data_IF_357851796369
#
_entry.id   IF_357851796369
#
_cell.length_a   1.000
_cell.length_b   1.000
_cell.length_c   1.000
_cell.angle_alpha   90.00
_cell.angle_beta   90.00
_cell.angle_gamma   90.00
#
_symmetry.space_group_name_H-M   'P 1'
#
loop_
_entity.id
_entity.type
_entity.pdbx_description
1 polymer ?
#
# COMPACT_ATOMS: atom_id res chain seq x y z
N UNK A 1 -6.68 12.11 -3.81
CA UNK A 1 -8.67 12.44 -3.16
C UNK A 1 -9.22 11.03 -4.00
N UNK A 2 -10.26 10.78 -3.76
CA UNK A 2 -11.34 10.04 -4.10
C UNK A 2 -12.23 10.58 -4.01
N UNK A 3 -13.68 10.83 -4.96
CA UNK A 3 -14.97 11.50 -4.92
C UNK A 3 -15.84 10.56 -5.12
N UNK A 4 -17.05 10.69 -4.74
CA UNK A 4 -18.38 9.75 -5.49
C UNK A 4 -19.32 11.05 -5.18
N UNK A 5 -20.03 10.57 -5.97
CA UNK A 5 -21.82 11.41 -6.18
C UNK A 5 -22.68 10.19 -5.85
N UNK A 6 -23.01 10.28 -4.71
CA UNK A 6 -24.54 9.67 -3.98
C UNK A 6 -25.57 10.30 -4.88
N UNK A 7 -25.98 9.18 -5.85
CA UNK A 7 -27.81 10.33 -5.88
C UNK A 7 -28.87 9.35 -5.64
N UNK A 8 -30.09 9.97 -4.86
CA UNK A 8 -30.95 9.67 -4.26
C UNK A 8 -32.35 10.07 -4.79
N UNK A 9 -33.31 8.92 -5.07
CA UNK A 9 -34.51 9.29 -5.62
C UNK A 9 -35.35 9.07 -4.44
N UNK A 10 -36.35 9.85 -4.39
CA UNK A 10 -37.24 9.39 -2.99
C UNK A 10 -39.24 10.56 -3.32
N UNK A 11 -40.03 9.48 -3.08
CA UNK A 11 -41.26 9.44 -3.23
C UNK A 11 -41.69 9.43 -2.06
N UNK A 12 -43.21 10.27 -1.79
CA UNK A 12 -43.94 10.01 -0.82
C UNK A 12 -45.35 10.52 -0.78
N UNK A 13 -46.42 9.82 0.02
CA UNK A 13 -47.53 10.20 -0.37
C UNK A 13 -48.51 10.14 -2.08
N UNK A 14 -49.31 11.23 -2.11
CA UNK A 14 -49.97 10.95 -3.47
C UNK A 14 -49.04 11.15 -4.84
N UNK A 15 -48.02 11.70 -4.41
CA UNK A 15 -46.97 12.01 -5.06
C UNK A 15 -46.24 10.69 -5.97
N UNK A 16 -46.41 9.91 -4.81
CA UNK A 16 -45.45 7.98 -5.30
C UNK A 16 -46.48 7.59 -5.79
N UNK A 17 -47.77 7.55 -5.70
CA UNK A 17 -48.55 6.54 -6.29
C UNK A 17 -48.68 7.22 -7.63
N UNK A 18 -48.82 8.28 -8.10
CA UNK A 18 -48.84 9.00 -9.37
C UNK A 18 -47.28 9.32 -10.21
N UNK A 19 -46.33 8.40 -9.48
CA UNK A 19 -45.40 8.19 -10.17
C UNK A 19 -44.15 9.46 -9.94
N UNK A 20 -44.59 10.53 -8.98
CA UNK A 20 -43.47 12.12 -9.01
C UNK A 20 -42.47 11.20 -8.00
N UNK A 21 -41.01 11.99 -8.22
CA UNK A 21 -39.73 11.42 -7.52
C UNK A 21 -39.41 12.70 -7.15
N UNK A 22 -38.13 13.62 -6.28
CA UNK A 22 -37.62 14.08 -5.99
C UNK A 22 -36.17 13.52 -5.82
N UNK A 23 -35.42 14.09 -6.52
CA UNK A 23 -33.79 13.91 -7.12
C UNK A 23 -32.73 14.62 -6.54
N UNK A 24 -31.84 14.00 -5.30
CA UNK A 24 -30.73 14.62 -4.96
C UNK A 24 -29.49 13.98 -5.47
N UNK A 25 -28.42 15.37 -5.42
CA UNK A 25 -27.03 14.58 -5.67
C UNK A 25 -26.21 15.30 -4.54
N UNK A 26 -25.53 14.30 -4.04
CA UNK A 26 -24.34 14.52 -2.97
C UNK A 26 -23.15 14.10 -3.28
N UNK A 27 -21.94 15.20 -3.73
CA UNK A 27 -20.68 15.25 -3.88
C UNK A 27 -19.82 14.61 -2.66
N UNK A 28 -19.02 13.71 -2.69
CA UNK A 28 -18.09 12.82 -1.76
C UNK A 28 -17.13 13.51 -2.28
N UNK A 29 -16.32 14.27 -1.59
CA UNK A 29 -14.54 14.12 -1.79
C UNK A 29 -13.85 13.64 -0.93
N UNK A 30 -12.90 12.91 -0.64
CA UNK A 30 -11.85 12.45 0.62
C UNK A 30 -10.87 12.56 -0.17
N UNK A 31 -9.93 13.20 1.10
CA UNK A 31 -8.92 12.98 1.19
C UNK A 31 -7.74 12.43 1.83
N UNK A 32 -6.54 11.99 0.74
CA UNK A 32 -5.96 10.57 1.38
C UNK A 32 -4.31 11.47 1.19
N UNK A 33 -4.03 11.46 2.92
CA UNK A 33 -2.73 11.83 2.91
C UNK A 33 -1.78 10.34 3.21
N UNK A 34 -0.61 10.46 2.87
CA UNK A 34 0.55 9.19 3.14
C UNK A 34 0.42 9.24 4.35
N UNK A 35 0.48 7.80 4.98
CA UNK A 35 1.37 7.76 6.30
C UNK A 35 2.14 7.06 7.00
N UNK A 36 3.09 7.31 5.96
CA UNK A 36 4.41 7.06 5.75
C UNK A 36 4.95 7.66 4.81
N UNK A 37 6.69 8.37 4.66
CA UNK A 37 7.53 8.58 3.90
C UNK A 37 8.74 8.20 3.52
N UNK A 38 9.39 7.49 2.34
CA UNK A 38 10.64 6.66 2.20
C UNK A 38 11.24 7.80 1.63
N UNK A 39 12.02 8.90 2.42
CA UNK A 39 12.54 9.87 1.65
C UNK A 39 14.13 9.86 1.38
N UNK A 40 14.74 8.90 1.79
CA UNK A 40 15.82 8.82 1.04
C UNK A 40 16.36 6.61 0.82
N UNK A 41 16.53 6.47 -0.12
CA UNK A 41 16.58 5.08 -0.25
C UNK A 41 18.34 5.04 -0.31
N UNK A 42 19.07 3.92 0.18
CA UNK A 42 20.90 3.90 -0.38
C UNK A 42 21.11 2.70 0.14
N UNK A 43 22.22 1.91 -0.73
CA UNK A 43 22.72 0.57 0.21
C UNK A 43 24.14 0.60 0.42
N UNK A 44 24.41 -0.15 1.21
CA UNK A 44 25.88 -0.29 1.48
C UNK A 44 25.95 -1.88 1.47
N UNK A 45 27.28 -2.12 1.11
CA UNK A 45 27.99 -3.67 1.00
C UNK A 45 27.78 -4.63 2.44
N UNK A 46 27.32 -5.42 2.39
CA UNK A 46 27.18 -6.44 3.63
C UNK A 46 28.46 -7.51 3.56
N UNK A 47 28.89 -8.03 4.80
CA UNK A 47 30.20 -9.08 4.66
C UNK A 47 29.75 -9.89 3.64
N UNK A 48 28.92 -10.67 3.10
CA UNK A 48 28.82 -11.17 2.24
C UNK A 48 28.34 -10.65 0.67
N UNK A 49 28.96 -11.57 -0.14
CA UNK A 49 29.08 -10.98 -1.19
C UNK A 49 28.01 -10.96 -2.06
N UNK A 50 26.96 -12.06 -1.59
CA UNK A 50 25.58 -11.85 -2.73
C UNK A 50 24.78 -10.97 -1.24
N UNK A 51 24.68 -10.39 -0.19
CA UNK A 51 24.05 -8.96 0.24
C UNK A 51 24.34 -7.92 0.22
N UNK A 52 23.50 -7.65 0.65
CA UNK A 52 23.58 -5.56 1.16
C UNK A 52 22.66 -5.26 2.02
N UNK A 53 23.07 -3.88 2.47
CA UNK A 53 22.10 -3.40 3.02
C UNK A 53 21.55 -2.27 2.77
N UNK A 54 20.20 -2.19 2.34
CA UNK A 54 19.01 -1.75 2.10
C UNK A 54 18.63 -0.56 3.33
N UNK A 55 19.20 0.79 3.16
CA UNK A 55 18.88 1.99 3.70
C UNK A 55 17.74 2.51 3.60
N UNK A 56 17.25 2.96 4.60
CA UNK A 56 15.65 3.81 3.87
C UNK A 56 15.43 4.14 5.29
N UNK A 57 15.53 5.91 5.08
CA UNK A 57 14.75 7.19 5.78
C UNK A 57 13.53 7.40 5.58
N UNK A 58 12.51 6.59 6.78
CA UNK A 58 11.53 6.53 7.00
C UNK A 58 11.06 7.49 8.25
N UNK A 59 10.08 8.44 7.36
CA UNK A 59 9.33 9.74 8.13
C UNK A 59 7.82 9.62 8.53
N UNK A 60 7.69 9.67 9.50
CA UNK A 60 5.94 9.27 10.04
C UNK A 60 5.73 10.86 10.30
N UNK A 61 4.46 11.22 9.11
CA UNK A 61 4.28 12.32 8.57
C UNK A 61 2.81 12.86 9.77
N UNK A 62 2.65 11.75 10.48
CA UNK A 62 1.11 11.31 11.09
C UNK A 62 1.31 11.88 12.76
N UNK A 63 0.32 12.07 13.13
CA UNK A 63 0.26 12.98 14.49
C UNK A 63 0.22 11.99 15.15
N UNK A 64 0.32 10.37 14.86
CA UNK A 64 0.12 9.03 15.75
C UNK A 64 1.27 8.46 15.61
N UNK A 65 1.49 7.40 16.79
CA UNK A 65 2.91 6.68 17.04
C UNK A 65 2.61 5.31 15.40
N UNK A 66 3.62 5.19 14.97
CA UNK A 66 3.95 4.37 13.78
C UNK A 66 4.34 3.02 13.79
N UNK A 67 4.08 2.21 13.52
CA UNK A 67 4.77 0.63 13.52
C UNK A 67 5.53 0.34 12.57
N UNK A 68 6.92 0.27 11.37
CA UNK A 68 6.85 -0.15 10.02
C UNK A 68 7.92 -1.65 10.83
N UNK A 69 7.42 -2.63 10.13
CA UNK A 69 8.00 -3.86 10.23
C UNK A 69 8.70 -4.46 8.71
N UNK A 70 9.87 -4.70 8.68
CA UNK A 70 10.40 -5.45 7.29
C UNK A 70 10.36 -7.21 8.17
N UNK A 71 10.64 -8.00 6.43
CA UNK A 71 10.77 -9.48 6.57
C UNK A 71 12.40 -9.01 7.74
N UNK A 72 12.11 -9.93 8.06
CA UNK A 72 14.05 -10.65 8.69
C UNK A 72 14.80 -9.71 9.56
N UNK A 73 13.81 -8.18 10.10
CA UNK A 73 14.24 -7.22 10.79
C UNK A 73 13.53 -6.95 11.83
N UNK A 74 13.91 -6.16 12.65
CA UNK A 74 13.18 -6.10 13.85
C UNK A 74 12.21 -4.80 13.79
N UNK A 75 11.20 -4.76 14.24
CA UNK A 75 10.48 -3.50 13.89
C UNK A 75 10.63 -2.32 14.44
N UNK A 76 10.18 -0.80 13.42
CA UNK A 76 10.73 0.12 13.84
C UNK A 76 10.00 1.27 14.08
N UNK A 77 9.36 1.38 15.56
CA UNK A 77 8.57 2.27 15.95
C UNK A 77 8.75 3.79 16.08
N UNK A 78 8.23 4.86 15.46
CA UNK A 78 8.27 6.07 15.28
C UNK A 78 7.26 7.07 15.50
N UNK A 79 7.60 7.88 16.49
CA UNK A 79 6.82 9.32 16.91
C UNK A 79 5.97 9.66 15.57
N UNK A 80 5.23 10.62 16.53
CA UNK A 80 4.52 11.89 15.38
C UNK A 80 5.77 12.59 14.71
N UNK A 81 5.73 13.04 13.42
CA UNK A 81 6.89 13.68 12.70
C UNK A 81 8.36 13.03 12.78
N UNK A 82 8.69 12.41 13.45
CA UNK A 82 10.03 11.25 13.24
C UNK A 82 9.91 10.69 12.06
N UNK A 83 11.88 10.93 11.47
CA UNK A 83 12.13 10.20 10.84
C UNK A 83 13.60 9.51 11.43
N UNK A 84 13.44 8.20 10.82
CA UNK A 84 14.49 7.08 11.30
C UNK A 84 15.31 6.55 10.20
N UNK A 85 16.18 5.90 10.30
CA UNK A 85 16.78 5.38 9.00
C UNK A 85 16.64 3.84 9.77
N UNK A 86 16.32 2.70 8.65
CA UNK A 86 16.14 1.98 8.74
C UNK A 86 16.89 0.72 8.01
N UNK A 87 17.55 -0.01 8.38
CA UNK A 87 18.61 -1.11 7.85
C UNK A 87 17.73 -1.99 7.38
N UNK A 88 17.83 -2.56 6.21
CA UNK A 88 17.19 -4.43 6.07
C UNK A 88 18.52 -4.78 5.31
N UNK A 89 18.75 -6.49 5.68
CA UNK A 89 19.59 -6.86 5.37
C UNK A 89 18.83 -7.53 3.86
N UNK A 90 19.34 -7.55 3.23
CA UNK A 90 18.65 -7.97 1.46
C UNK A 90 19.91 -9.03 0.45
N UNK A 91 19.23 -10.10 0.35
CA UNK A 91 19.86 -10.82 -0.99
C UNK A 91 19.90 -9.78 -2.28
N UNK A 92 21.66 -9.15 -2.68
CA UNK A 92 21.60 -8.75 -4.12
C UNK A 92 20.73 -9.35 -5.50
N UNK A 93 19.94 -8.51 -5.99
CA UNK A 93 19.37 -8.92 -7.17
C UNK A 93 20.01 -9.53 -8.43
N UNK A 94 20.19 -10.65 -9.07
CA UNK A 94 20.52 -10.75 -10.35
C UNK A 94 20.27 -10.26 -11.34
N UNK A 95 20.38 -9.26 -12.14
CA UNK A 95 19.59 -8.93 -13.20
C UNK A 95 19.69 -10.14 -14.50
N UNK A 96 20.26 -11.12 -14.37
CA UNK A 96 20.47 -12.26 -15.24
C UNK A 96 18.87 -13.19 -15.06
N UNK A 97 18.61 -13.07 -14.19
CA UNK A 97 17.31 -14.09 -13.74
C UNK A 97 16.00 -14.09 -14.03
N UNK A 98 15.92 -12.76 -15.08
CA UNK A 98 14.57 -12.24 -15.67
C UNK A 98 14.25 -13.01 -16.91
N UNK A 99 13.05 -13.83 -16.97
CA UNK A 99 12.26 -14.17 -18.46
C UNK A 99 12.86 -13.19 -19.44
N UNK A 100 13.82 -13.77 -20.79
CA UNK A 100 13.74 -13.08 -21.72
C UNK A 100 12.59 -12.85 -22.30
N UNK A 101 11.99 -12.04 -22.80
CA UNK A 101 10.41 -11.53 -23.81
C UNK A 101 10.77 -12.87 -24.52
N UNK A 102 10.15 -13.92 -24.97
CA UNK A 102 10.34 -14.81 -26.33
C UNK A 102 10.30 -13.63 -27.78
N UNK A 103 11.24 -14.21 -28.82
CA UNK A 103 11.68 -12.90 -29.65
C UNK A 103 10.48 -12.67 -30.41
N UNK A 104 9.34 -13.35 -30.35
CA UNK A 104 8.13 -12.90 -31.19
C UNK A 104 7.15 -11.70 -30.68
N UNK A 105 6.99 -11.70 -28.57
CA UNK A 105 6.61 -10.25 -28.61
C UNK A 105 7.36 -8.98 -28.86
N UNK A 106 8.47 -8.84 -29.00
CA UNK A 106 9.36 -8.00 -29.22
C UNK A 106 9.41 -7.05 -30.48
N UNK A 107 8.86 -8.42 -30.95
CA UNK A 107 8.98 -7.45 -32.83
C UNK A 107 8.25 -6.96 -33.13
N UNK A 108 6.87 -6.53 -32.30
CA UNK A 108 5.02 -5.64 -32.32
C UNK A 108 5.29 -5.00 -31.24
N UNK A 109 6.31 -4.90 -29.93
CA UNK A 109 5.87 -3.73 -28.44
C UNK A 109 7.03 -3.03 -28.74
N UNK A 110 6.21 -1.34 -28.43
CA UNK A 110 7.61 -0.36 -28.61
C UNK A 110 8.68 -0.93 -27.10
N UNK A 111 10.11 -0.44 -27.70
CA UNK A 111 11.49 -0.92 -26.40
C UNK A 111 10.73 0.03 -25.61
N UNK A 112 10.10 1.06 -25.18
CA UNK A 112 10.14 1.87 -23.89
C UNK A 112 8.88 1.09 -22.90
N UNK A 113 7.32 0.76 -23.46
CA UNK A 113 7.22 0.00 -22.69
C UNK A 113 7.60 -1.40 -22.40
N UNK A 114 8.20 -1.78 -23.11
CA UNK A 114 8.80 -3.22 -23.06
C UNK A 114 9.61 -2.98 -21.13
N UNK A 115 10.54 -1.78 -21.35
CA UNK A 115 11.58 -1.88 -20.35
C UNK A 115 10.60 -1.36 -19.18
N UNK A 116 9.57 -0.60 -19.68
CA UNK A 116 8.45 0.09 -18.28
C UNK A 116 7.81 -1.02 -17.66
N UNK A 117 7.70 -2.01 -17.98
CA UNK A 117 6.68 -3.26 -17.77
C UNK A 117 8.22 -4.62 -16.88
N UNK A 118 9.46 -4.11 -17.53
CA UNK A 118 10.53 -4.78 -16.76
C UNK A 118 10.54 -4.22 -15.11
N UNK A 119 10.63 -3.07 -14.94
CA UNK A 119 10.69 -2.07 -14.35
C UNK A 119 9.94 -2.44 -13.10
N UNK A 120 8.70 -2.42 -13.43
CA UNK A 120 7.69 -2.78 -12.93
C UNK A 120 7.44 -3.91 -12.48
N UNK A 121 8.11 -5.39 -12.93
CA UNK A 121 8.02 -6.22 -12.68
C UNK A 121 8.87 -6.42 -11.35
N UNK A 122 9.87 -5.72 -11.65
CA UNK A 122 11.36 -5.83 -10.34
C UNK A 122 10.43 -5.25 -9.43
N UNK A 123 10.38 -4.11 -9.38
CA UNK A 123 9.42 -3.25 -8.62
C UNK A 123 8.98 -4.10 -7.73
N UNK A 124 7.77 -5.23 -8.01
CA UNK A 124 6.71 -5.99 -7.40
C UNK A 124 7.54 -7.32 -6.81
N UNK A 125 8.86 -7.66 -7.59
CA UNK A 125 9.35 -8.60 -7.01
C UNK A 125 10.53 -7.84 -5.63
N UNK A 126 10.51 -7.13 -5.77
CA UNK A 126 11.82 -5.85 -4.57
C UNK A 126 10.89 -5.76 -3.38
N UNK A 127 9.29 -5.73 -3.75
CA UNK A 127 8.47 -5.32 -2.67
C UNK A 127 8.01 -6.44 -1.96
N UNK A 128 8.31 -7.44 -2.60
CA UNK A 128 7.58 -9.27 -2.15
C UNK A 128 9.03 -9.58 -1.29
N UNK A 129 9.69 -9.38 -2.00
CA UNK A 129 10.90 -9.84 -1.05
C UNK A 129 11.35 -8.93 -0.19
N UNK A 130 11.34 -7.87 0.68
CA UNK A 130 11.40 -6.93 1.65
C UNK A 130 10.67 -6.72 2.47
N UNK A 131 9.43 -7.10 2.23
CA UNK A 131 8.06 -7.42 2.77
C UNK A 131 7.74 -6.62 3.64
N UNK A 132 8.00 -4.88 3.08
CA UNK A 132 7.66 -3.99 4.39
C UNK A 132 5.92 -3.91 4.79
N UNK A 133 5.70 -3.54 5.74
CA UNK A 133 4.47 -3.16 5.89
C UNK A 133 4.39 -1.91 7.40
N UNK A 134 3.71 -1.06 7.34
CA UNK A 134 3.33 0.23 8.33
C UNK A 134 1.73 -0.20 9.30
N UNK A 135 1.53 0.36 10.78
CA UNK A 135 0.57 0.04 11.28
C UNK A 135 0.72 1.13 11.99
N UNK A 136 -0.48 2.09 11.98
CA UNK A 136 -0.72 2.79 13.03
C UNK A 136 -1.35 2.72 14.23
N UNK A 137 -1.10 2.80 15.37
CA UNK A 137 -1.57 2.39 16.75
C UNK A 137 -3.13 2.44 16.64
N UNK A 138 -3.08 3.55 16.57
CA UNK A 138 -4.58 3.79 16.38
C UNK A 138 -5.56 3.01 15.99
N UNK A 139 -4.99 2.43 14.70
CA UNK A 139 -5.75 1.37 14.11
C UNK A 139 -5.88 0.12 14.20
N UNK A 140 -5.34 -0.56 15.27
CA UNK A 140 -5.42 -1.81 15.50
C UNK A 140 -6.74 -2.42 15.49
N UNK A 141 -7.41 -2.87 13.89
CA UNK A 141 -8.38 -4.13 14.32
C UNK A 141 -8.19 -4.80 15.60
N UNK A 142 -9.92 -4.06 16.24
CA UNK A 142 -10.70 -4.88 16.79
C UNK A 142 -11.14 -6.16 15.91
N UNK A 143 -11.04 -7.11 15.83
CA UNK A 143 -11.14 -8.46 15.58
C UNK A 143 -12.16 -8.88 17.06
N UNK A 144 -12.96 -8.67 17.04
CA UNK A 144 -14.04 -8.75 18.22
C UNK A 144 -14.34 -10.32 17.41
N UNK A 145 -13.68 -10.92 17.70
CA UNK A 145 -14.09 -12.68 17.67
C UNK A 145 -15.34 -12.50 19.27
N UNK A 146 -16.64 -12.28 18.68
CA UNK A 146 -17.78 -12.63 19.30
C UNK A 146 -18.45 -13.50 19.16
N UNK A 147 -18.23 -14.71 19.44
CA UNK A 147 -18.70 -15.42 20.29
C UNK A 147 -20.14 -15.56 20.62
N UNK A 148 -20.65 -15.69 20.03
CA UNK A 148 -22.59 -15.83 21.03
C UNK A 148 -22.82 -16.89 21.33
N UNK A 149 -22.36 -16.73 22.55
CA UNK A 149 -22.84 -17.45 23.64
C UNK A 149 -24.62 -17.58 23.35
N UNK A 150 -24.55 -19.35 22.73
CA UNK A 150 -26.43 -19.27 22.81
C UNK A 150 -26.50 -19.54 24.36
N UNK A 151 -27.80 -18.64 25.20
CA UNK A 151 -28.06 -19.56 26.34
C UNK A 151 -29.36 -20.03 26.50
N UNK A 152 -29.20 -20.84 27.03
CA UNK A 152 -30.81 -22.14 26.78
C UNK A 152 -31.61 -21.08 27.60
N UNK A 153 -32.65 -21.28 27.79
CA UNK A 153 -34.10 -21.02 28.62
C UNK A 153 -35.19 -21.68 27.73
#
# INVERSE_FOLDING_TARGET
>A
SLEAVLNFKYSGGAGKVEGYYRELSLGIHVDVEPSVFFTRVNTLPATSTRQCHLLLDIFNPTEHELTVSAKNNQDLVLHASECQRMAIQVDKFDFETLPQPDQETARFTNPKQLEEERQHAQGCQINSNLGICWSIISFQSLTYGGVISENPA
#
